data_IF_754425690081
#
_entry.id   IF_754425690081
#
_cell.length_a   1.000
_cell.length_b   1.000
_cell.length_c   1.000
_cell.angle_alpha   90.00
_cell.angle_beta   90.00
_cell.angle_gamma   90.00
#
_symmetry.space_group_name_H-M   'P 1'
#
loop_
_entity.id
_entity.type
_entity.pdbx_description
1 polymer ?
#
# COMPACT_ATOMS: atom_id res chain seq x y z
N UNK A 1 0.29 -8.68 -16.68
CA UNK A 1 -0.35 -8.50 -15.11
C UNK A 1 0.62 -8.28 -14.32
N UNK A 2 0.55 -7.26 -13.18
CA UNK A 2 0.64 -7.18 -11.33
C UNK A 2 0.46 -8.41 -10.50
N UNK A 3 1.35 -9.12 -10.15
CA UNK A 3 0.95 -10.68 -8.73
C UNK A 3 1.51 -9.79 -8.11
N UNK A 4 0.71 -9.47 -6.90
CA UNK A 4 0.80 -9.24 -5.57
C UNK A 4 1.64 -9.90 -4.91
N UNK A 5 1.01 -11.26 -5.03
CA UNK A 5 1.76 -12.32 -4.19
C UNK A 5 3.37 -12.46 -4.31
N UNK A 6 4.21 -11.98 -5.67
CA UNK A 6 5.31 -11.81 -6.46
C UNK A 6 5.90 -10.66 -5.53
N UNK A 7 5.01 -9.58 -5.55
CA UNK A 7 5.75 -8.04 -4.98
C UNK A 7 5.78 -8.33 -3.48
N UNK A 8 4.94 -9.22 -2.81
CA UNK A 8 5.01 -9.07 -1.39
C UNK A 8 6.33 -10.26 -1.22
N UNK A 9 6.49 -11.28 -2.02
CA UNK A 9 7.90 -12.51 -1.71
C UNK A 9 8.83 -11.53 -1.82
N UNK A 10 9.45 -10.95 -3.30
CA UNK A 10 10.19 -10.08 -3.26
C UNK A 10 10.18 -9.18 -1.58
N UNK A 11 9.82 -8.17 -1.40
CA UNK A 11 9.56 -7.30 -0.29
C UNK A 11 10.20 -8.54 1.11
N UNK A 12 9.82 -9.25 0.91
CA UNK A 12 10.24 -10.04 2.24
C UNK A 12 11.93 -10.60 2.49
N UNK A 13 11.91 -11.07 0.77
CA UNK A 13 13.54 -11.32 0.18
C UNK A 13 14.47 -9.80 0.45
N UNK A 14 13.76 -8.99 0.73
CA UNK A 14 15.09 -7.82 0.64
C UNK A 14 14.57 -6.76 1.89
N UNK A 15 13.77 -6.98 2.66
CA UNK A 15 13.81 -6.18 4.12
C UNK A 15 14.26 -6.87 4.87
N UNK A 16 15.29 -5.73 5.59
CA UNK A 16 16.14 -6.42 6.82
C UNK A 16 15.30 -6.13 7.97
N UNK A 17 16.11 -6.96 8.42
CA UNK A 17 15.37 -8.19 9.87
C UNK A 17 14.40 -7.30 10.96
N UNK A 18 15.17 -5.46 10.96
CA UNK A 18 15.06 -4.57 11.72
C UNK A 18 14.34 -3.36 11.02
N UNK A 19 13.52 -3.53 9.31
CA UNK A 19 12.53 -3.33 8.96
C UNK A 19 11.40 -2.61 9.38
N UNK A 20 10.98 -1.75 9.65
CA UNK A 20 9.34 -1.17 10.12
C UNK A 20 8.68 -0.87 9.20
N UNK A 21 7.27 -2.08 9.41
CA UNK A 21 6.59 -1.86 8.06
C UNK A 21 4.74 -1.31 8.63
N UNK A 22 4.95 -0.13 8.22
CA UNK A 22 3.29 0.18 8.41
C UNK A 22 2.04 0.48 7.88
N UNK A 23 1.29 0.56 7.92
CA UNK A 23 -0.03 0.53 7.17
C UNK A 23 -1.41 1.37 7.85
N UNK A 24 -2.30 1.35 7.01
CA UNK A 24 -3.70 1.96 7.17
C UNK A 24 -4.57 0.97 7.29
N UNK A 25 -5.82 0.91 6.82
CA UNK A 25 -6.65 -0.11 6.94
C UNK A 25 -7.30 -0.64 5.52
N UNK A 26 -7.68 -1.52 5.32
CA UNK A 26 -8.24 -1.78 3.86
C UNK A 26 -7.52 -3.40 3.62
N UNK A 27 -8.27 -3.95 2.74
CA UNK A 27 -7.92 -5.18 1.81
C UNK A 27 -6.87 -5.90 1.43
N UNK A 28 -5.77 -4.49 0.92
CA UNK A 28 -4.87 -5.01 0.90
C UNK A 28 -3.76 -5.04 2.06
N UNK A 29 -4.29 -4.72 3.32
CA UNK A 29 -3.09 -5.36 4.21
C UNK A 29 -3.35 -6.72 4.55
N UNK A 30 -4.07 -7.59 4.21
CA UNK A 30 -4.38 -8.87 4.12
C UNK A 30 -2.90 -9.46 3.16
N UNK A 31 -2.44 -8.33 2.28
CA UNK A 31 -1.36 -9.28 1.83
C UNK A 31 0.07 -8.94 2.35
N UNK A 32 -0.26 -7.83 3.41
CA UNK A 32 1.19 -7.71 4.10
C UNK A 32 1.35 -8.76 5.59
N UNK A 33 0.38 -8.60 6.05
CA UNK A 33 -0.57 -9.88 7.21
C UNK A 33 -0.07 -11.21 6.57
N UNK A 34 0.05 -11.45 5.17
CA UNK A 34 -0.28 -13.25 5.15
C UNK A 34 1.10 -13.36 4.58
N UNK A 35 2.18 -12.32 4.31
CA UNK A 35 3.40 -12.52 3.54
C UNK A 35 4.74 -12.22 4.41
N UNK A 36 4.55 -10.91 5.34
CA UNK A 36 5.75 -10.20 6.13
C UNK A 36 5.46 -11.39 7.26
N UNK A 37 6.81 -11.45 7.75
CA UNK A 37 7.46 -12.21 8.55
C UNK A 37 8.04 -10.83 9.69
N UNK A 38 7.29 -10.95 10.90
CA UNK A 38 7.93 -9.32 11.76
C UNK A 38 8.93 -10.63 12.82
N UNK A 39 11.01 -10.11 12.50
CA UNK A 39 12.06 -10.87 12.98
C UNK A 39 12.68 -10.08 14.11
N UNK A 40 12.48 -8.51 14.24
CA UNK A 40 12.44 -7.72 15.25
C UNK A 40 11.61 -6.67 16.11
N UNK A 41 11.49 -6.75 17.04
CA UNK A 41 10.37 -5.66 17.39
C UNK A 41 11.23 -4.30 18.21
N UNK A 42 10.44 -2.99 17.71
CA UNK A 42 9.30 -3.05 17.26
C UNK A 42 9.24 -2.74 15.67
N UNK A 43 8.16 -3.72 14.72
CA UNK A 43 8.64 -3.90 13.30
C UNK A 43 7.74 -3.58 12.54
N UNK A 44 5.96 -3.59 12.90
CA UNK A 44 4.69 -3.10 12.37
C UNK A 44 3.96 -1.61 13.21
N UNK A 45 3.70 -0.41 12.49
CA UNK A 45 2.68 0.06 13.22
C UNK A 45 1.84 0.67 12.18
N UNK A 46 0.38 -0.13 13.06
CA UNK A 46 -1.02 -0.15 12.33
C UNK A 46 -1.79 0.36 12.80
N UNK A 47 -3.49 0.62 12.69
CA UNK A 47 -3.87 1.43 13.46
C UNK A 47 -4.94 0.63 14.33
N UNK A 48 -5.13 0.42 15.54
CA UNK A 48 -6.11 -0.45 16.34
C UNK A 48 -7.57 -0.29 16.28
N UNK A 49 -7.85 0.65 15.66
CA UNK A 49 -9.14 1.08 15.50
C UNK A 49 -9.78 0.70 14.04
N UNK A 50 -8.60 0.45 13.12
CA UNK A 50 -9.07 0.48 11.81
C UNK A 50 -8.46 1.14 10.55
N UNK A 51 -8.53 2.78 11.38
CA UNK A 51 -8.61 3.83 10.84
C UNK A 51 -7.79 3.66 8.99
N UNK A 52 -8.48 4.37 8.53
CA UNK A 52 -7.52 4.87 7.18
C UNK A 52 -7.05 5.98 7.58
N UNK A 53 -5.69 5.91 6.39
CA UNK A 53 -5.00 6.94 6.39
C UNK A 53 -3.69 7.27 7.33
N UNK A 54 -3.31 6.04 8.06
CA UNK A 54 -2.79 5.71 9.35
C UNK A 54 -1.22 5.92 8.45
N UNK A 55 -1.06 5.09 7.99
CA UNK A 55 0.19 4.33 7.43
C UNK A 55 0.97 5.42 6.81
N UNK A 56 0.76 6.80 6.26
CA UNK A 56 1.88 7.49 5.54
C UNK A 56 2.55 8.58 7.15
N UNK A 57 1.60 9.07 7.66
CA UNK A 57 1.78 9.67 8.62
C UNK A 57 2.93 8.70 10.16
N UNK A 58 2.53 7.45 10.08
CA UNK A 58 3.14 6.79 10.88
C UNK A 58 5.06 6.51 10.33
N UNK A 59 4.63 6.18 9.24
CA UNK A 59 5.94 6.33 8.39
C UNK A 59 6.77 7.27 8.23
N UNK A 60 6.37 8.03 8.40
CA UNK A 60 7.17 9.62 8.47
C UNK A 60 7.93 10.00 9.80
N UNK A 61 6.73 9.50 10.97
CA UNK A 61 7.37 9.75 12.51
C UNK A 61 8.17 8.55 12.56
N UNK A 62 8.00 7.08 12.39
CA UNK A 62 8.63 5.80 12.17
C UNK A 62 10.50 6.55 11.73
N UNK A 63 10.22 6.85 10.54
CA UNK A 63 11.87 7.44 9.91
C UNK A 63 12.42 8.43 10.71
N UNK A 64 11.98 9.56 11.44
CA UNK A 64 12.45 10.95 11.97
C UNK A 64 12.39 10.22 13.81
N UNK A 65 11.72 8.99 14.11
CA UNK A 65 12.66 8.41 15.73
C UNK A 65 13.49 7.43 15.29
N UNK A 66 13.76 7.02 14.08
CA UNK A 66 14.59 5.94 13.78
C UNK A 66 15.12 5.67 12.44
N UNK A 67 16.00 6.80 12.19
CA UNK A 67 16.47 7.20 10.68
C UNK A 67 17.27 5.69 10.35
N UNK A 68 18.07 5.37 10.94
CA UNK A 68 18.80 3.94 10.57
C UNK A 68 17.96 2.73 10.17
N UNK A 69 16.91 2.77 10.44
CA UNK A 69 15.95 1.71 9.95
C UNK A 69 15.57 1.78 8.44
N UNK A 70 15.32 0.88 7.78
CA UNK A 70 14.68 0.89 6.74
C UNK A 70 12.90 0.86 7.18
N UNK A 71 11.82 1.79 6.37
CA UNK A 71 10.64 2.13 6.55
C UNK A 71 10.15 1.95 5.56
N UNK A 72 9.47 1.28 5.35
CA UNK A 72 8.10 0.78 4.72
C UNK A 72 7.09 1.20 4.69
N UNK A 73 6.14 1.65 4.49
CA UNK A 73 4.81 2.43 4.07
C UNK A 73 3.91 1.17 3.12
N UNK A 74 2.75 0.56 3.48
CA UNK A 74 1.87 0.11 2.62
C UNK A 74 0.57 0.64 3.03
N UNK A 75 0.32 1.43 2.06
CA UNK A 75 -1.01 2.35 1.70
C UNK A 75 -1.92 1.79 0.71
N UNK A 76 -3.42 1.51 0.42
CA UNK A 76 -4.27 1.43 -0.24
C UNK A 76 -4.42 3.21 -1.04
N UNK A 77 -4.80 3.22 -2.20
CA UNK A 77 -5.41 4.18 -3.01
C UNK A 77 -6.28 5.34 -2.17
N UNK A 78 -7.45 4.61 -1.90
CA UNK A 78 -8.32 5.46 -0.94
C UNK A 78 -7.64 5.81 0.47
N UNK A 79 -6.34 5.23 1.21
CA UNK A 79 -6.02 5.18 2.43
C UNK A 79 -4.88 6.86 2.08
N UNK A 80 -4.22 6.33 1.27
CA UNK A 80 -2.80 7.41 0.65
C UNK A 80 -3.54 8.56 0.47
N UNK A 81 -4.64 9.15 0.06
CA UNK A 81 -5.34 10.14 -0.48
C UNK A 81 -5.87 10.94 0.57
N UNK A 82 -6.04 10.39 2.02
CA UNK A 82 -6.40 10.84 3.13
C UNK A 82 -5.34 11.53 4.09
N UNK A 83 -4.18 11.41 3.93
CA UNK A 83 -3.18 11.89 4.49
C UNK A 83 -1.63 11.77 3.22
N UNK A 84 -2.04 11.63 2.18
CA UNK A 84 -0.86 12.04 1.34
C UNK A 84 0.10 12.96 1.18
N UNK A 85 -0.58 14.05 1.50
CA UNK A 85 0.21 15.23 1.73
C UNK A 85 1.43 15.31 3.02
N UNK A 86 1.03 14.64 3.56
CA UNK A 86 2.52 14.42 5.00
C UNK A 86 3.79 13.66 3.97
N UNK A 87 3.81 13.68 2.92
CA UNK A 87 5.31 13.58 1.64
C UNK A 87 5.98 14.82 1.96
N UNK A 88 5.03 16.51 2.01
CA UNK A 88 5.62 17.46 2.48
C UNK A 88 6.55 17.48 3.76
N UNK A 89 5.99 16.91 4.78
CA UNK A 89 6.89 16.31 5.57
C UNK A 89 8.19 15.91 6.04
N UNK A 90 7.86 14.39 4.80
CA UNK A 90 9.09 13.60 4.89
C UNK A 90 10.27 14.19 4.03
N UNK A 91 9.57 15.19 2.65
CA UNK A 91 10.71 16.14 2.23
C UNK A 91 11.57 16.78 2.38
N UNK A 92 11.20 17.77 3.56
CA UNK A 92 11.35 18.76 4.94
C UNK A 92 12.24 18.34 5.14
N UNK A 93 12.09 17.26 6.31
CA UNK A 93 12.90 16.43 6.89
C UNK A 93 13.84 14.96 6.15
N UNK A 94 14.03 15.06 4.97
CA UNK A 94 14.96 14.27 4.09
C UNK A 94 14.72 12.62 4.49
N UNK A 95 13.50 12.36 4.97
CA UNK A 95 13.15 11.09 5.49
C UNK A 95 13.57 10.01 3.96
N UNK A 96 14.47 9.09 5.10
CA UNK A 96 14.29 8.15 4.08
C UNK A 96 13.05 6.91 4.16
N UNK A 97 12.27 6.53 3.32
CA UNK A 97 11.34 6.00 3.56
C UNK A 97 10.50 5.36 2.22
N UNK A 98 10.25 4.20 1.93
CA UNK A 98 9.27 3.60 0.79
C UNK A 98 8.06 3.62 1.12
N UNK A 99 7.13 4.37 0.19
CA UNK A 99 5.79 4.15 0.32
C UNK A 99 5.52 3.29 -0.96
N UNK A 100 4.31 2.56 -0.83
CA UNK A 100 4.08 1.44 -2.02
C UNK A 100 2.41 1.80 -1.78
N UNK A 101 1.77 2.12 -2.65
CA UNK A 101 0.43 2.56 -2.81
C UNK A 101 0.08 1.43 -3.87
N UNK A 102 -0.90 0.73 -3.44
CA UNK A 102 -1.57 -0.23 -4.05
C UNK A 102 -3.35 0.33 -4.09
N UNK A 103 -3.29 0.60 -6.02
CA UNK A 103 -3.88 1.50 -6.65
C UNK A 103 -4.88 0.23 -7.34
N UNK A 104 -6.23 0.07 -6.54
CA UNK A 104 -7.51 -0.73 -7.41
C UNK A 104 -8.45 0.39 -7.96
N UNK A 105 -8.33 1.18 -7.56
CA UNK A 105 -9.36 2.60 -8.54
C UNK A 105 -10.61 2.50 -7.44
N UNK A 106 -10.73 1.50 -6.06
CA UNK A 106 -12.16 1.70 -5.48
C UNK A 106 -11.55 1.45 -3.73
N UNK A 107 -12.81 1.99 -2.92
CA UNK A 107 -12.72 1.32 -1.64
C UNK A 107 -12.81 -0.22 -1.39
N UNK A 108 -12.28 -0.82 -1.82
CA UNK A 108 -12.09 -2.40 -2.30
C UNK A 108 -12.78 -3.26 -0.77
N UNK A 109 -12.41 -2.94 0.51
CA UNK A 109 -13.19 -3.59 1.92
C UNK A 109 -14.77 -3.38 1.32
N UNK A 110 -15.23 -2.01 1.58
CA UNK A 110 -16.46 -1.22 1.32
C UNK A 110 -17.15 -2.05 0.38
N UNK A 111 -16.36 -2.04 -1.43
CA UNK A 111 -16.89 -3.18 -2.73
C UNK A 111 -16.98 -4.26 -1.90
N UNK A 112 -16.35 -4.66 -1.33
CA UNK A 112 -16.36 -6.13 -0.97
C UNK A 112 -17.73 -6.61 -0.06
N UNK A 113 -18.45 -5.59 0.89
CA UNK A 113 -19.40 -5.82 1.59
C UNK A 113 -20.64 -5.57 0.97
N UNK A 114 -20.62 -4.61 -0.45
CA UNK A 114 -21.52 -4.53 -1.33
C UNK A 114 -21.90 -5.65 -2.00
N UNK A 115 -20.71 -6.26 -2.50
CA UNK A 115 -21.06 -7.17 -3.26
C UNK A 115 -21.58 -8.71 -2.40
N UNK A 116 -21.20 -8.72 -1.19
CA UNK A 116 -21.35 -9.71 -0.41
C UNK A 116 -23.27 -9.48 -0.04
N UNK A 117 -23.18 -8.34 0.75
CA UNK A 117 -24.74 -8.37 0.85
C UNK A 117 -25.80 -7.49 -0.35
N UNK A 118 -25.61 -6.83 -1.07
CA UNK A 118 -26.39 -6.46 -2.04
C UNK A 118 -25.73 -6.77 -3.83
N UNK A 119 -25.04 -8.22 -4.35
CA UNK A 119 -24.39 -8.14 -4.96
C UNK A 119 -25.00 -7.63 -6.37
N UNK A 120 -24.09 -6.67 -7.02
CA UNK A 120 -23.80 -6.08 -8.43
C UNK A 120 -25.01 -4.93 -7.80
N UNK A 121 -24.94 -4.09 -6.58
CA UNK A 121 -25.44 -2.62 -6.32
C UNK A 121 -24.51 -1.60 -6.05
N UNK A 122 -23.83 -1.68 -6.54
CA UNK A 122 -22.26 -0.65 -6.71
C UNK A 122 -22.74 0.65 -6.24
N UNK A 123 -22.31 1.22 -5.25
CA UNK A 123 -22.87 2.87 -4.64
C UNK A 123 -21.20 3.31 -4.37
N UNK A 124 -20.85 4.43 -4.61
CA UNK A 124 -19.91 5.29 -3.97
C UNK A 124 -18.50 4.58 -3.26
N UNK A 125 -18.54 3.47 -4.40
CA UNK A 125 -16.72 2.39 -4.28
C UNK A 125 -15.82 2.90 -4.76
N UNK A 126 -16.03 3.71 -5.60
CA UNK A 126 -15.26 3.74 -7.51
C UNK A 126 -14.91 5.30 -7.05
N UNK A 127 -13.12 5.05 -7.66
CA UNK A 127 -11.95 6.76 -7.43
C UNK A 127 -11.81 6.82 -8.40
N UNK A 128 -11.21 8.27 -8.69
CA UNK A 128 -10.54 8.97 -9.98
C UNK A 128 -9.14 9.22 -9.40
N UNK A 129 -8.49 8.85 -9.39
CA UNK A 129 -6.98 8.73 -8.55
C UNK A 129 -6.62 9.60 -9.44
N UNK A 130 -5.15 10.03 -9.04
CA UNK A 130 -4.33 11.13 -9.43
C UNK A 130 -3.59 9.98 -10.31
N UNK A 131 -2.70 10.37 -11.30
CA UNK A 131 -1.09 9.74 -10.78
C UNK A 131 -0.47 10.08 -9.51
N UNK A 132 -0.05 8.63 -9.06
CA UNK A 132 0.85 8.88 -7.94
C UNK A 132 2.15 9.04 -7.65
N UNK A 133 2.72 8.71 -8.91
CA UNK A 133 4.24 8.99 -9.16
C UNK A 133 4.39 10.36 -9.84
N UNK A 134 3.32 11.34 -10.63
CA UNK A 134 3.78 12.53 -10.86
C UNK A 134 3.53 13.55 -9.17
N UNK A 135 2.71 12.89 -8.58
CA UNK A 135 2.21 13.66 -7.29
C UNK A 135 3.26 13.63 -6.43
N UNK A 136 3.60 12.42 -6.42
CA UNK A 136 4.97 12.20 -5.40
C UNK A 136 6.18 12.84 -5.91
N UNK A 137 6.57 13.23 -7.24
CA UNK A 137 7.35 14.05 -7.52
C UNK A 137 7.32 15.80 -7.32
N UNK A 138 5.57 15.57 -7.64
CA UNK A 138 5.55 17.28 -7.39
C UNK A 138 6.01 18.15 -6.14
N UNK A 139 5.71 16.89 -5.06
CA UNK A 139 6.54 16.98 -3.77
C UNK A 139 8.18 16.96 -3.58
N UNK A 140 8.93 16.83 -4.44
CA UNK A 140 10.20 16.18 -4.45
C UNK A 140 10.38 14.95 -4.28
N UNK A 141 9.45 14.17 -4.31
CA UNK A 141 9.78 12.41 -3.99
C UNK A 141 10.36 12.14 -5.39
N UNK A 142 10.74 10.80 -4.81
CA UNK A 142 11.22 9.93 -6.12
C UNK A 142 9.51 9.10 -6.34
N UNK A 143 9.31 9.15 -7.33
CA UNK A 143 8.05 8.29 -8.03
C UNK A 143 7.66 7.36 -9.03
N UNK A 144 7.30 6.46 -9.03
CA UNK A 144 7.42 5.23 -9.87
C UNK A 144 5.73 4.46 -9.95
N UNK A 145 5.57 4.60 -11.34
CA UNK A 145 4.07 3.57 -11.97
C UNK A 145 4.78 2.25 -11.81
N UNK A 146 4.40 0.92 -11.52
CA UNK A 146 4.70 -0.54 -11.94
C UNK A 146 3.29 -1.54 -12.34
N UNK A 147 3.04 -1.70 -13.24
CA UNK A 147 2.06 -2.11 -13.86
C UNK A 147 1.61 -3.46 -13.81
N UNK A 148 3.06 -4.19 -14.01
CA UNK A 148 3.57 -5.61 -14.20
C UNK A 148 4.69 -5.52 -13.37
N UNK A 149 4.34 -7.35 -12.80
CA UNK A 149 5.66 -8.09 -11.97
C UNK A 149 6.91 -7.79 -11.92
N UNK A 150 7.47 -7.99 -13.35
CA UNK A 150 8.76 -8.05 -13.77
C UNK A 150 9.22 -6.46 -13.83
N UNK A 151 8.36 -5.19 -13.53
CA UNK A 151 8.99 -3.68 -12.94
C UNK A 151 9.15 -3.92 -11.64
N UNK A 152 8.81 -4.47 -11.06
CA UNK A 152 8.67 -4.47 -9.52
C UNK A 152 10.41 -4.30 -8.75
N UNK A 153 11.10 -5.43 -9.49
CA UNK A 153 12.70 -5.35 -8.53
C UNK A 153 13.17 -4.01 -9.07
N UNK A 154 13.31 -3.35 -10.07
CA UNK A 154 14.08 -2.54 -10.51
C UNK A 154 13.18 -1.39 -10.28
N UNK A 155 12.24 -1.44 -10.07
CA UNK A 155 11.53 0.09 -9.22
C UNK A 155 11.85 0.29 -7.52
N UNK A 156 12.03 -1.30 -7.00
CA UNK A 156 12.35 -0.77 -5.67
C UNK A 156 13.74 -0.75 -5.35
N UNK A 157 14.38 -0.80 -6.26
CA UNK A 157 15.97 -0.72 -6.39
C UNK A 157 16.41 0.71 -6.00
N UNK A 158 15.44 1.82 -7.45
CA UNK A 158 15.70 2.56 -7.28
C UNK A 158 15.04 3.68 -6.20
N UNK A 159 13.92 3.23 -5.81
CA UNK A 159 13.40 3.76 -4.29
C UNK A 159 14.10 3.38 -3.29
N UNK A 160 14.61 1.84 -3.17
CA UNK A 160 15.75 1.75 -2.02
C UNK A 160 16.88 2.31 -1.51
N UNK A 161 17.54 3.44 -2.71
CA UNK A 161 18.83 3.78 -2.85
C UNK A 161 18.60 5.60 -2.91
N UNK A 162 17.65 5.66 -3.14
CA UNK A 162 16.82 7.27 -3.39
C UNK A 162 17.50 7.95 -1.99
N UNK A 163 17.97 9.18 -1.61
CA UNK A 163 18.25 9.78 -0.80
C UNK A 163 17.05 10.82 -0.30
N UNK A 164 15.87 10.39 0.43
CA UNK A 164 14.66 10.49 0.75
C UNK A 164 13.58 10.21 0.53
N UNK A 165 12.15 10.64 0.64
CA UNK A 165 11.17 9.91 0.64
C UNK A 165 10.85 9.40 -0.78
N UNK A 166 10.74 8.10 -1.10
CA UNK A 166 10.24 7.61 -2.69
C UNK A 166 8.57 6.71 -2.15
N UNK A 167 8.39 6.66 -3.70
CA UNK A 167 6.82 6.46 -3.82
C UNK A 167 6.88 5.76 -4.94
N UNK A 168 6.43 3.97 -4.57
CA UNK A 168 6.01 3.32 -5.83
C UNK A 168 4.52 2.60 -5.90
N UNK A 169 3.68 3.50 -7.22
CA UNK A 169 2.23 3.30 -7.00
C UNK A 169 2.17 1.45 -7.90
N UNK A 170 1.42 1.06 -7.36
CA UNK A 170 1.38 -0.58 -8.16
C UNK A 170 0.01 -0.63 -8.66
N UNK A 171 -0.54 -0.53 -9.88
CA UNK A 171 -1.66 -0.52 -10.77
C UNK A 171 -2.03 -2.28 -10.30
N UNK A 172 -2.87 -2.41 -9.33
CA UNK A 172 -3.28 -3.73 -9.49
C UNK A 172 -4.81 -4.08 -9.97
N UNK A 173 -5.07 -5.45 -10.50
CA UNK A 173 -6.33 -5.86 -11.03
C UNK A 173 -7.36 -5.70 -9.87
N UNK A 174 -8.49 -4.87 -10.18
CA UNK A 174 -9.83 -4.36 -9.05
C UNK A 174 -10.54 -5.48 -8.51
N UNK A 175 -10.55 -6.41 -9.51
CA UNK A 175 -11.52 -7.52 -8.66
C UNK A 175 -10.61 -8.56 -8.10
N UNK A 176 -9.29 -8.06 -7.63
CA UNK A 176 -8.73 -9.06 -6.85
C UNK A 176 -8.96 -8.52 -5.57
N UNK A 177 -9.65 -8.91 -4.66
CA UNK A 177 -9.65 -8.06 -3.38
C UNK A 177 -8.88 -8.38 -2.22
N UNK A 178 -8.62 -9.84 -2.43
CA UNK A 178 -8.10 -10.66 -0.97
C UNK A 178 -6.41 -11.94 -1.79
N UNK A 179 -5.78 -12.29 -1.45
CA UNK A 179 -4.93 -13.17 -1.61
C UNK A 179 -5.54 -14.41 -2.13
N UNK A 180 -6.98 -14.94 -1.56
CA UNK A 180 -7.33 -16.02 -2.29
C UNK A 180 -9.15 -15.73 -3.04
N UNK A 181 -9.25 -14.29 -3.05
CA UNK A 181 -11.01 -14.32 -3.37
C UNK A 181 -11.20 -13.09 -4.34
N UNK A 182 -11.92 -13.16 -5.38
CA UNK A 182 -12.05 -11.74 -6.20
C UNK A 182 -13.37 -11.43 -5.97
N UNK A 183 -14.22 -10.34 -6.37
CA UNK A 183 -15.35 -9.52 -6.53
C UNK A 183 -16.08 -11.10 -7.14
N UNK A 184 -16.12 -11.13 -8.27
CA UNK A 184 -16.62 -12.03 -8.79
C UNK A 184 -17.18 -14.03 -7.97
N UNK A 185 -15.93 -14.14 -7.38
CA UNK A 185 -16.20 -14.96 -6.42
C UNK A 185 -17.33 -14.87 -5.20
N UNK A 186 -17.21 -13.22 -4.36
CA UNK A 186 -17.89 -12.88 -3.51
C UNK A 186 -19.70 -13.11 -4.39
N UNK A 187 -19.50 -12.70 -5.18
CA UNK A 187 -20.93 -12.50 -5.75
C UNK A 187 -21.20 -13.84 -5.96
N UNK A 188 -20.79 -14.73 -6.62
CA UNK A 188 -21.19 -15.97 -6.88
C UNK A 188 -21.82 -16.54 -5.43
N UNK A 189 -20.67 -16.84 -4.48
CA UNK A 189 -20.98 -16.97 -3.24
C UNK A 189 -22.47 -16.19 -2.50
N UNK A 190 -22.83 -15.16 -2.55
CA UNK A 190 -23.85 -14.15 -2.09
C UNK A 190 -25.42 -14.47 -3.27
N UNK A 191 -24.93 -15.45 -4.47
CA UNK A 191 -26.32 -15.64 -4.80
C UNK A 191 -26.82 -17.13 -4.45
N UNK A 192 -25.95 -17.86 -3.83
CA UNK A 192 -26.17 -19.33 -3.36
C UNK A 192 -26.57 -19.36 -1.94
N UNK A 193 -26.42 -18.48 -1.22
CA UNK A 193 -26.72 -17.77 0.40
C UNK A 193 -28.38 -17.54 0.38
#
# INVERSE_FOLDING_TARGET
DLAMADVMRHIEGVLTDDAIVTNGAGNYTVWIHRFHKHRQYPSQLAPISGSMGYGVPAAVAAARVMPERQIVCFAGDGCFLMHGQELATAVQYKSNLVIIVVNNGMYGTIRMHQERNYPGRISGTDLVNPDFAALAKSYGCHGETVTRTDQFSGAWERANVHEGPSLIELQVDPKLITPTQTINDIRKASKTS
#
